data_IF_925617570965
#
_entry.id   IF_925617570965
#
_cell.length_a   1.000
_cell.length_b   1.000
_cell.length_c   1.000
_cell.angle_alpha   90.00
_cell.angle_beta   90.00
_cell.angle_gamma   90.00
#
_symmetry.space_group_name_H-M   'P 1'
#
loop_
_entity.id
_entity.type
_entity.pdbx_description
1 polymer ?
#
# COMPACT_ATOMS: atom_id res chain seq x y z
N UNK A 1 26.52 -3.20 10.49
CA UNK A 1 24.32 -2.97 9.97
C UNK A 1 24.71 -2.81 8.57
N UNK A 2 24.17 -3.87 7.91
CA UNK A 2 23.83 -4.29 6.55
C UNK A 2 23.64 -3.00 5.61
N UNK A 3 24.50 -2.21 4.91
CA UNK A 3 24.41 -1.61 3.66
C UNK A 3 23.30 -1.63 2.88
N UNK A 4 22.92 -3.00 2.59
CA UNK A 4 21.81 -3.73 1.39
C UNK A 4 20.86 -3.72 2.17
N UNK A 5 20.09 -3.05 3.51
CA UNK A 5 18.88 -3.81 4.27
C UNK A 5 18.49 -2.29 4.59
N UNK A 6 16.94 -2.05 4.38
CA UNK A 6 16.80 -1.15 5.15
C UNK A 6 15.18 -2.08 6.32
N UNK A 7 15.11 -0.96 7.19
CA UNK A 7 14.16 -1.56 8.04
C UNK A 7 12.99 -1.06 7.75
N UNK A 8 11.85 -1.92 7.65
CA UNK A 8 10.57 -1.75 7.20
C UNK A 8 9.62 -2.18 8.07
N UNK A 9 9.00 -1.25 8.72
CA UNK A 9 7.92 -0.84 9.53
C UNK A 9 6.03 -0.38 8.57
N UNK A 10 5.53 -1.34 9.05
CA UNK A 10 3.92 -1.02 8.67
C UNK A 10 3.01 -1.23 9.44
N UNK A 11 2.49 -0.36 9.30
CA UNK A 11 1.22 -0.62 11.24
C UNK A 11 0.08 0.39 10.60
N UNK A 12 -0.81 -0.41 10.92
CA UNK A 12 -2.37 0.43 10.78
C UNK A 12 -3.00 0.16 12.17
N UNK A 13 -4.18 0.70 12.42
CA UNK A 13 -4.43 1.03 13.25
C UNK A 13 -4.82 -0.34 14.74
N UNK A 14 -5.35 -1.76 13.84
CA UNK A 14 -5.68 -2.92 14.67
C UNK A 14 -4.27 -3.46 14.97
N UNK A 15 -3.25 -3.08 13.94
CA UNK A 15 -2.35 -4.09 13.90
C UNK A 15 -0.98 -4.13 13.51
N UNK A 16 0.44 -4.71 13.33
CA UNK A 16 1.54 -4.16 13.12
C UNK A 16 1.21 -5.34 11.86
N UNK A 17 1.24 -4.67 10.80
CA UNK A 17 1.28 -5.66 9.56
C UNK A 17 2.34 -6.05 8.99
N UNK A 18 3.76 -5.51 9.47
CA UNK A 18 4.99 -6.18 9.06
C UNK A 18 6.02 -4.93 9.48
N UNK A 19 6.91 -5.81 10.06
CA UNK A 19 7.95 -5.78 10.28
C UNK A 19 8.71 -6.29 9.80
N UNK A 20 10.01 -6.03 9.33
CA UNK A 20 11.49 -6.69 8.90
C UNK A 20 12.28 -6.08 8.36
N UNK A 21 13.46 -6.98 7.63
CA UNK A 21 14.43 -6.13 6.83
C UNK A 21 14.18 -6.35 5.26
N UNK A 22 13.96 -5.34 4.34
CA UNK A 22 13.79 -5.55 3.18
C UNK A 22 14.95 -4.51 2.43
N UNK A 23 15.26 -5.11 0.90
CA UNK A 23 16.26 -4.66 0.13
C UNK A 23 15.97 -3.85 -0.80
N UNK A 24 14.61 -3.75 -0.95
CA UNK A 24 13.85 -2.46 -1.49
C UNK A 24 12.05 -2.34 -1.19
N UNK A 25 11.90 -1.35 -1.53
CA UNK A 25 10.37 -1.26 -0.96
C UNK A 25 9.65 0.01 -2.07
N UNK A 26 8.74 -0.53 -2.73
CA UNK A 26 7.67 0.24 -3.74
C UNK A 26 6.74 0.27 -3.14
N UNK A 27 5.90 1.45 -3.52
CA UNK A 27 4.74 1.89 -2.86
C UNK A 27 4.05 3.39 -4.14
N UNK A 28 2.65 3.52 -3.70
CA UNK A 28 1.93 4.37 -4.06
C UNK A 28 2.00 5.98 -2.93
N UNK A 29 2.38 6.78 -3.81
CA UNK A 29 2.27 8.07 -3.09
C UNK A 29 1.14 9.37 -4.18
N UNK A 30 0.61 10.39 -3.34
CA UNK A 30 -0.07 11.31 -4.09
C UNK A 30 0.80 11.47 -5.21
N UNK A 31 2.03 11.85 -5.39
CA UNK A 31 2.61 12.13 -6.28
C UNK A 31 3.42 11.13 -7.38
N UNK A 32 2.60 9.84 -7.20
CA UNK A 32 3.12 8.69 -8.01
C UNK A 32 3.75 7.38 -7.10
N UNK A 33 4.34 6.76 -8.13
CA UNK A 33 4.78 5.64 -7.28
C UNK A 33 6.25 5.99 -7.12
N UNK A 34 6.72 5.53 -5.46
CA UNK A 34 8.17 5.50 -5.35
C UNK A 34 8.47 4.33 -4.36
N UNK A 35 9.98 4.42 -5.43
CA UNK A 35 10.53 3.19 -4.87
C UNK A 35 11.96 3.36 -4.21
N UNK A 36 12.24 2.85 -3.21
CA UNK A 36 13.18 3.01 -1.93
C UNK A 36 14.15 1.97 -1.32
N UNK A 37 15.56 2.41 -1.65
CA UNK A 37 16.80 1.54 -1.88
C UNK A 37 16.87 1.86 -0.30
N UNK A 38 17.70 1.11 0.50
CA UNK A 38 18.67 1.52 1.54
C UNK A 38 19.51 2.68 1.47
N UNK A 39 19.68 3.31 2.38
CA UNK A 39 20.40 5.17 2.44
C UNK A 39 19.49 6.05 1.46
N UNK A 40 18.26 6.14 1.72
CA UNK A 40 17.21 7.03 0.43
C UNK A 40 17.80 8.52 1.26
N UNK A 41 17.53 9.25 0.65
CA UNK A 41 17.64 10.44 1.50
C UNK A 41 16.33 11.06 2.34
N UNK A 42 15.88 11.21 3.38
CA UNK A 42 14.92 11.48 4.22
C UNK A 42 13.76 11.88 3.31
N UNK A 43 12.22 11.83 3.67
CA UNK A 43 11.23 11.83 2.87
C UNK A 43 10.15 11.79 3.67
N UNK A 44 9.38 12.55 3.75
CA UNK A 44 7.91 12.03 4.13
C UNK A 44 6.97 12.83 3.23
N UNK A 45 6.10 11.35 2.64
CA UNK A 45 5.36 11.01 1.40
C UNK A 45 3.72 10.74 2.02
N UNK A 46 2.83 11.07 1.18
CA UNK A 46 1.41 10.96 1.79
C UNK A 46 1.06 9.75 0.66
N UNK A 47 0.30 8.61 1.09
CA UNK A 47 0.12 7.27 0.45
C UNK A 47 -1.26 7.78 -0.10
N UNK A 48 -0.64 6.94 -1.21
CA UNK A 48 -1.84 6.92 -1.96
C UNK A 48 -2.55 4.98 -2.27
N UNK A 49 -3.95 4.69 -2.02
CA UNK A 49 -4.33 3.44 -2.79
C UNK A 49 -3.45 2.68 -3.79
N UNK A 50 -2.78 1.86 -3.50
CA UNK A 50 -1.67 1.15 -4.43
C UNK A 50 -0.96 -0.27 -3.71
N UNK A 51 -0.71 -0.77 -4.10
CA UNK A 51 0.29 -2.16 -4.15
C UNK A 51 1.31 -1.69 -3.77
N UNK A 52 1.79 -2.08 -2.64
CA UNK A 52 3.16 -2.43 -1.36
C UNK A 52 3.96 -3.50 -2.04
N UNK A 53 5.38 -2.64 -2.62
CA UNK A 53 5.91 -4.44 -2.84
C UNK A 53 7.22 -4.46 -1.84
N UNK A 54 7.56 -5.54 -1.05
CA UNK A 54 8.37 -6.14 -0.29
C UNK A 54 9.59 -6.67 -1.02
N UNK A 55 10.90 -6.01 -1.43
CA UNK A 55 11.93 -7.37 -1.81
C UNK A 55 12.34 -7.70 -0.65
N UNK A 56 12.28 -9.02 -0.31
CA UNK A 56 13.38 -9.55 0.51
C UNK A 56 13.80 -10.87 0.07
N UNK A 57 15.04 -11.06 0.02
CA UNK A 57 16.02 -12.19 -0.75
C UNK A 57 15.65 -12.53 -1.88
N UNK A 58 15.84 -11.41 -2.82
CA UNK A 58 15.47 -11.47 -4.30
C UNK A 58 13.90 -12.07 -4.87
N UNK A 59 13.01 -12.02 -3.60
CA UNK A 59 11.62 -12.41 -3.70
C UNK A 59 10.81 -11.19 -3.19
N UNK A 60 9.33 -11.22 -3.63
CA UNK A 60 8.59 -9.75 -3.78
C UNK A 60 7.45 -10.32 -3.10
N UNK A 61 6.79 -9.73 -2.34
CA UNK A 61 5.70 -9.68 -1.45
C UNK A 61 4.91 -8.62 -1.51
N UNK A 62 3.49 -9.01 -1.84
CA UNK A 62 2.73 -7.74 -2.43
C UNK A 62 1.87 -7.74 -1.27
N UNK A 63 1.12 -6.21 -0.90
CA UNK A 63 0.23 -6.05 -0.03
C UNK A 63 -0.56 -4.64 -0.52
N UNK A 64 -1.88 -4.90 0.22
CA UNK A 64 -2.77 -3.51 -0.25
C UNK A 64 -1.90 -2.43 0.37
N UNK A 65 -1.94 -1.21 0.01
CA UNK A 65 -2.02 -0.06 1.28
C UNK A 65 -3.05 0.76 0.52
N UNK A 66 -3.46 1.45 1.69
CA UNK A 66 -4.83 1.99 1.24
C UNK A 66 -4.13 3.40 1.97
N UNK A 67 -4.23 4.61 1.57
CA UNK A 67 -4.04 6.01 2.64
C UNK A 67 -2.94 5.66 3.76
N UNK A 68 -2.71 6.82 4.16
CA UNK A 68 -2.03 7.04 4.91
C UNK A 68 -0.38 7.94 4.97
N UNK A 69 0.26 7.66 5.48
CA UNK A 69 1.35 8.50 6.24
C UNK A 69 2.91 7.58 5.87
N UNK A 70 4.55 8.25 4.68
CA UNK A 70 5.03 7.35 5.43
C UNK A 70 6.47 8.23 5.31
N UNK A 71 7.33 7.79 6.15
CA UNK A 71 8.48 8.38 7.22
C UNK A 71 9.66 7.60 6.30
N UNK A 72 10.46 7.97 5.63
CA UNK A 72 11.82 7.51 4.80
C UNK A 72 12.82 8.18 5.00
N UNK A 73 13.49 7.52 5.70
CA UNK A 73 14.99 7.66 6.36
C UNK A 73 15.79 6.45 5.99
N UNK A 74 17.43 7.08 5.98
CA UNK A 74 18.22 6.24 5.39
C UNK A 74 17.99 4.76 5.71
N UNK A 75 17.95 4.55 6.95
CA UNK A 75 18.07 2.81 7.62
C UNK A 75 16.57 2.44 7.76
N UNK A 76 15.43 3.03 7.64
CA UNK A 76 14.59 2.63 7.91
C UNK A 76 13.15 3.62 7.34
N UNK A 77 11.88 2.95 7.23
CA UNK A 77 10.88 3.20 6.18
C UNK A 77 9.61 2.84 7.26
N UNK A 78 8.84 3.81 8.03
CA UNK A 78 7.82 3.82 8.79
C UNK A 78 6.67 3.94 8.05
N UNK A 79 5.83 3.30 8.21
CA UNK A 79 4.15 3.56 6.80
C UNK A 79 3.21 3.27 8.17
N UNK A 80 2.51 4.30 8.01
CA UNK A 80 1.16 4.17 8.83
C UNK A 80 0.61 4.27 7.93
N UNK A 81 -0.66 3.69 7.71
CA UNK A 81 -1.63 3.40 6.90
C UNK A 81 -3.20 3.01 7.23
N UNK A 82 -4.30 3.64 7.11
CA UNK A 82 -5.57 3.30 7.35
C UNK A 82 -5.67 1.75 7.15
N UNK A 83 -5.60 1.18 6.22
CA UNK A 83 -5.90 -0.32 5.88
C UNK A 83 -4.49 -0.94 5.11
N UNK A 84 -4.75 -2.16 5.37
CA UNK A 84 -3.40 -2.91 4.60
C UNK A 84 -3.84 -4.52 4.91
N UNK A 85 -3.99 -5.15 3.74
CA UNK A 85 -4.21 -6.76 3.55
C UNK A 85 -3.58 -7.70 2.22
N UNK A 86 -2.72 -8.09 2.89
CA UNK A 86 -2.06 -9.21 1.91
C UNK A 86 -3.10 -9.93 1.15
N UNK A 87 -2.55 -10.78 -0.52
CA UNK A 87 -3.95 -11.01 -1.09
C UNK A 87 -5.10 -12.19 -0.80
N UNK A 88 -4.21 -12.94 0.37
CA UNK A 88 -5.31 -14.00 0.88
C UNK A 88 -6.38 -13.59 2.16
N UNK A 89 -6.13 -12.28 2.34
CA UNK A 89 -7.01 -11.49 3.18
C UNK A 89 -8.10 -10.69 3.01
N UNK A 90 -7.64 -10.72 1.39
CA UNK A 90 -9.32 -9.79 0.74
C UNK A 90 -10.11 -10.84 0.32
N UNK A 91 -11.36 -9.87 0.85
CA UNK A 91 -12.48 -10.36 0.21
C UNK A 91 -13.06 -9.72 -1.29
N UNK A 92 -13.05 -10.65 -2.21
CA UNK A 92 -12.98 -9.89 -3.38
C UNK A 92 -14.50 -10.25 -3.46
N UNK A 93 -15.46 -10.67 -3.15
CA UNK A 93 -16.99 -10.42 -3.24
C UNK A 93 -17.32 -8.83 -2.90
N UNK A 94 -16.54 -8.43 -1.55
CA UNK A 94 -17.11 -7.64 -1.02
C UNK A 94 -16.21 -6.29 -1.72
N UNK A 95 -14.82 -6.83 -2.14
CA UNK A 95 -14.59 -5.35 -3.14
C UNK A 95 -15.53 -5.23 -4.02
N UNK A 96 -15.69 -6.46 -4.87
CA UNK A 96 -15.97 -6.02 -5.99
C UNK A 96 -17.37 -5.46 -5.73
N UNK A 97 -18.42 -5.30 -4.70
CA UNK A 97 -19.52 -5.00 -4.46
C UNK A 97 -19.36 -3.16 -3.98
N UNK A 98 -18.22 -3.14 -3.48
CA UNK A 98 -17.73 -1.61 -3.08
C UNK A 98 -17.17 -0.50 -4.21
N UNK A 99 -16.94 -1.59 -5.34
CA UNK A 99 -16.30 -1.11 -6.55
C UNK A 99 -17.95 -0.59 -7.65
N UNK A 100 -18.40 -1.84 -7.51
CA UNK A 100 -20.08 -0.65 -7.77
C UNK A 100 -21.29 0.00 -7.15
N UNK A 101 -21.01 0.26 -5.99
CA UNK A 101 -21.36 1.15 -5.20
C UNK A 101 -20.87 2.60 -5.49
N UNK A 102 -19.10 2.15 -5.31
CA UNK A 102 -18.57 3.68 -5.67
C UNK A 102 -18.88 4.34 -7.36
N UNK A 103 -18.54 3.40 -8.12
CA UNK A 103 -19.22 4.08 -9.58
C UNK A 103 -20.57 4.25 -9.51
N UNK A 104 -21.46 4.16 -9.46
CA UNK A 104 -23.23 4.23 -9.01
C UNK A 104 -22.91 5.66 -8.11
N UNK A 105 -22.29 5.72 -7.43
CA UNK A 105 -22.31 7.04 -6.86
C UNK A 105 -21.63 8.10 -7.20
N UNK A 106 -20.25 7.79 -8.46
CA UNK A 106 -19.69 8.25 -8.94
C UNK A 106 -20.41 9.10 -10.65
N UNK A 107 -21.34 8.14 -10.53
CA UNK A 107 -22.48 8.43 -12.06
C UNK A 107 -23.55 9.63 -11.40
N UNK A 108 -23.53 10.00 -10.24
CA UNK A 108 -24.66 10.84 -9.72
C UNK A 108 -23.98 11.74 -9.36
N UNK A 109 -22.85 12.07 -8.58
CA UNK A 109 -22.16 12.86 -8.41
C UNK A 109 -20.84 12.78 -8.10
N UNK A 110 -19.53 13.43 -8.67
CA UNK A 110 -18.14 13.33 -8.44
C UNK A 110 -17.97 13.78 -7.29
N UNK A 111 -17.58 13.25 -6.69
CA UNK A 111 -16.96 13.14 -5.17
C UNK A 111 -15.54 12.91 -4.63
N UNK A 112 -14.60 13.58 -4.48
CA UNK A 112 -13.35 13.25 -4.18
C UNK A 112 -13.70 11.65 -3.32
N UNK A 113 -14.14 11.57 -2.17
CA UNK A 113 -14.96 10.38 -1.55
C UNK A 113 -14.97 9.35 -2.08
N UNK A 114 -15.83 9.56 -3.12
CA UNK A 114 -16.31 7.93 -4.21
C UNK A 114 -15.23 7.75 -4.94
N UNK A 115 -14.63 8.45 -5.67
CA UNK A 115 -12.84 8.47 -6.29
C UNK A 115 -12.52 7.57 -5.43
N UNK A 116 -11.50 7.63 -4.36
CA UNK A 116 -10.90 7.63 -3.71
C UNK A 116 -11.30 6.06 -2.97
N UNK A 117 -12.68 5.68 -2.41
CA UNK A 117 -13.57 4.41 -2.54
C UNK A 117 -13.38 3.66 -3.73
N UNK A 118 -13.34 4.11 -5.06
CA UNK A 118 -13.46 3.15 -6.31
C UNK A 118 -11.96 2.86 -6.40
N UNK A 119 -11.16 3.57 -5.85
CA UNK A 119 -9.19 3.13 -6.40
C UNK A 119 -9.13 1.93 -5.09
N UNK A 120 -9.60 2.38 -4.31
CA UNK A 120 -9.36 1.14 -2.64
C UNK A 120 -9.64 -0.51 -3.58
N UNK A 121 -11.49 -0.26 -3.88
CA UNK A 121 -11.65 -1.25 -4.47
C UNK A 121 -11.06 -1.73 -5.40
N UNK A 122 -10.37 -0.83 -6.83
CA UNK A 122 -9.70 -1.55 -7.50
C UNK A 122 -8.53 -2.23 -7.53
N UNK A 123 -7.54 -1.79 -6.15
CA UNK A 123 -6.40 -1.93 -5.95
C UNK A 123 -6.86 -3.39 -5.25
N UNK A 124 -7.54 -3.68 -4.46
CA UNK A 124 -7.89 -4.81 -3.83
C UNK A 124 -8.32 -5.89 -4.59
N UNK A 125 -9.18 -5.59 -5.64
CA UNK A 125 -9.46 -6.67 -6.97
C UNK A 125 -8.03 -6.83 -7.77
N UNK A 126 -7.64 -5.63 -7.63
CA UNK A 126 -6.44 -6.73 -8.82
C UNK A 126 -4.93 -7.32 -8.00
N UNK A 127 -4.67 -6.82 -7.10
CA UNK A 127 -3.88 -8.10 -6.02
C UNK A 127 -4.79 -9.19 -5.96
N UNK A 128 -5.94 -9.15 -5.68
CA UNK A 128 -6.30 -10.78 -4.97
C UNK A 128 -6.62 -11.54 -6.17
N UNK A 129 -6.77 -10.37 -7.58
CA UNK A 129 -6.86 -11.82 -8.99
C UNK A 129 -6.06 -12.39 -9.09
N UNK A 130 -4.74 -11.63 -9.18
CA UNK A 130 -3.21 -11.69 -9.29
C UNK A 130 -2.84 -12.91 -9.01
N UNK A 131 -2.99 -12.67 -7.18
CA UNK A 131 -2.69 -14.52 -6.29
C UNK A 131 -3.82 -15.33 -6.23
N UNK A 132 -4.83 -15.32 -7.42
CA UNK A 132 -6.20 -16.42 -7.30
C UNK A 132 -5.32 -17.60 -8.24
#
# INVERSE_FOLDING_TARGET
MDEKHIQLKVYSPTRIFFEGEAEFVEFVTTEGELGVYPNHIPLTAVVAPGILRITVNGKVREATLLDGFATILPKEIIILSEACEWPEEIDIHRAEEARIRAERKLQMEQTVRDELALRRAIVRMQLANKYR
#
